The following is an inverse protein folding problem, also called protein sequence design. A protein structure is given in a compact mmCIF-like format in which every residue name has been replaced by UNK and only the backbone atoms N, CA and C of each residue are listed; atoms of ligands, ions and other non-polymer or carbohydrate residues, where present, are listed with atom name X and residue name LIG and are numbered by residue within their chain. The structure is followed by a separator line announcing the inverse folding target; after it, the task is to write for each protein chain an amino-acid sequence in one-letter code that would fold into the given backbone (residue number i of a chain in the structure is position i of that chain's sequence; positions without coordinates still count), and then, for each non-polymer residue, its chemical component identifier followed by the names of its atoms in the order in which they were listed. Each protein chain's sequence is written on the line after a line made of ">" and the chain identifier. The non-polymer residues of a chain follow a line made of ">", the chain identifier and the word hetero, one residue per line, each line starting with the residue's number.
data_IF_420364273511
#
_entry.id   IF_420364273511
#
_cell.length_a   1.000
_cell.length_b   1.000
_cell.length_c   1.000
_cell.angle_alpha   90.00
_cell.angle_beta   90.00
_cell.angle_gamma   90.00
#
_symmetry.space_group_name_H-M   'P 1'
#
loop_
_entity.id
_entity.type
_entity.pdbx_description
1 polymer ?
#
# COMPACT_ATOMS: atom_id res chain seq x y z
N UNK A 1 -3.92 -15.12 -6.90
CA UNK A 1 -4.26 -13.76 -5.86
C UNK A 1 -2.63 -13.80 -5.43
N UNK A 2 -1.51 -13.94 -4.84
CA UNK A 2 -0.52 -13.19 -4.51
C UNK A 2 0.85 -12.91 -5.54
N UNK A 3 0.55 -13.41 -6.48
CA UNK A 3 1.30 -13.89 -7.84
C UNK A 3 1.20 -12.47 -9.06
N UNK A 4 -0.16 -12.00 -8.84
CA UNK A 4 -1.36 -11.55 -9.90
C UNK A 4 -0.50 -9.91 -9.42
N UNK A 5 -0.41 -9.73 -8.16
CA UNK A 5 -0.10 -8.32 -7.41
C UNK A 5 1.07 -7.94 -7.40
N UNK A 6 2.34 -9.15 -7.53
CA UNK A 6 3.63 -8.51 -7.57
C UNK A 6 3.64 -8.36 -9.25
N UNK A 7 2.99 -9.01 -10.37
CA UNK A 7 3.27 -8.86 -11.86
C UNK A 7 2.66 -7.19 -11.62
N UNK A 8 1.50 -7.03 -11.10
CA UNK A 8 0.58 -5.72 -11.59
C UNK A 8 1.77 -4.72 -10.76
N UNK A 9 2.27 -4.80 -9.60
CA UNK A 9 3.38 -3.48 -9.05
C UNK A 9 4.34 -3.66 -10.07
N UNK A 10 5.27 -4.35 -10.94
CA UNK A 10 5.71 -4.74 -12.12
C UNK A 10 5.41 -3.66 -13.15
N UNK A 11 4.29 -3.91 -13.05
CA UNK A 11 3.45 -3.09 -14.50
C UNK A 11 3.42 -1.54 -14.37
N UNK A 12 2.73 -1.61 -12.90
CA UNK A 12 2.76 0.21 -12.96
C UNK A 12 4.21 0.41 -12.09
N UNK A 13 4.67 0.21 -11.76
CA UNK A 13 6.24 0.65 -11.66
C UNK A 13 7.08 0.93 -12.81
N UNK A 14 7.04 0.21 -13.88
CA UNK A 14 7.87 0.19 -15.21
C UNK A 14 7.09 1.92 -16.05
N UNK A 15 5.47 2.01 -15.44
CA UNK A 15 5.18 3.09 -16.25
C UNK A 15 6.21 4.54 -15.71
N UNK A 16 6.23 3.96 -14.50
CA UNK A 16 6.89 5.44 -13.60
C UNK A 16 8.76 5.96 -13.67
N UNK A 17 9.12 4.79 -13.85
CA UNK A 17 10.39 4.55 -14.45
C UNK A 17 11.16 3.99 -15.70
N UNK A 18 12.03 4.73 -16.03
CA UNK A 18 12.85 4.54 -17.21
C UNK A 18 13.55 2.80 -17.51
N UNK A 19 13.65 2.27 -16.16
CA UNK A 19 14.24 1.54 -16.66
C UNK A 19 14.42 0.67 -15.13
N UNK A 20 13.32 -0.54 -14.96
CA UNK A 20 12.87 -1.66 -13.56
C UNK A 20 13.36 -2.75 -14.05
N UNK A 21 14.30 -3.12 -13.88
CA UNK A 21 15.15 -4.46 -13.49
C UNK A 21 13.68 -5.76 -13.30
N UNK A 22 13.98 -6.56 -13.77
CA UNK A 22 12.58 -7.43 -13.88
C UNK A 22 13.39 -8.61 -12.64
N UNK A 23 12.37 -8.12 -11.74
CA UNK A 23 12.73 -9.14 -10.60
C UNK A 23 12.02 -10.48 -10.50
N UNK A 24 13.08 -11.35 -10.11
CA UNK A 24 13.02 -12.97 -10.26
C UNK A 24 11.36 -13.20 -8.97
N UNK A 25 10.94 -14.54 -9.25
CA UNK A 25 9.78 -15.04 -8.58
C UNK A 25 9.79 -14.99 -7.31
N UNK A 26 10.85 -14.99 -6.24
CA UNK A 26 10.86 -14.58 -4.84
C UNK A 26 10.82 -13.25 -4.16
N UNK A 27 11.17 -11.99 -5.53
CA UNK A 27 11.27 -10.73 -5.21
C UNK A 27 10.13 -10.35 -5.42
N UNK A 28 8.98 -10.93 -6.61
CA UNK A 28 7.49 -10.37 -7.04
C UNK A 28 6.90 -11.04 -5.05
N UNK A 29 7.27 -12.02 -5.00
CA UNK A 29 6.31 -12.40 -3.44
C UNK A 29 6.67 -11.36 -2.53
N UNK A 30 7.96 -11.12 -2.36
CA UNK A 30 8.60 -10.24 -1.18
C UNK A 30 8.31 -8.68 -1.87
N UNK A 31 7.97 -8.26 -2.80
CA UNK A 31 7.49 -6.92 -3.17
C UNK A 31 5.62 -7.28 -3.01
N UNK A 32 5.12 -8.14 -3.38
CA UNK A 32 3.44 -8.54 -2.95
C UNK A 32 3.50 -8.40 -1.20
N UNK A 33 3.96 -8.91 -0.58
CA UNK A 33 3.95 -9.18 0.97
C UNK A 33 3.51 -7.43 1.49
N UNK A 34 5.04 -7.09 0.99
CA UNK A 34 5.63 -5.72 1.61
C UNK A 34 4.40 -4.66 1.19
N UNK A 35 3.73 -4.84 -0.13
CA UNK A 35 2.56 -4.22 -0.49
C UNK A 35 0.98 -4.19 0.31
N UNK A 36 0.96 -5.16 0.54
CA UNK A 36 0.15 -5.92 1.39
C UNK A 36 -0.02 -5.28 2.84
N UNK A 37 1.51 -5.65 3.29
CA UNK A 37 1.30 -5.60 4.89
C UNK A 37 1.89 -3.29 5.08
N UNK A 38 1.89 -2.36 3.73
CA UNK A 38 1.87 -1.32 3.99
C UNK A 38 0.05 -0.97 3.85
N UNK A 39 -0.51 -1.49 2.90
CA UNK A 39 -1.96 -1.32 2.91
C UNK A 39 -2.71 -1.47 4.01
N UNK A 40 -2.70 -2.70 5.16
CA UNK A 40 -3.15 -3.29 5.93
C UNK A 40 -2.46 -1.78 7.15
N UNK A 41 -1.59 -1.90 7.44
CA UNK A 41 -1.04 -0.70 8.56
C UNK A 41 -1.89 0.60 7.68
N UNK A 42 -1.69 1.31 7.04
CA UNK A 42 -2.24 1.99 6.07
C UNK A 42 -4.44 2.23 6.80
N UNK A 43 -4.69 1.00 6.60
CA UNK A 43 -5.95 0.90 6.86
C UNK A 43 -6.56 0.57 8.30
N UNK A 44 -5.43 0.28 9.17
CA UNK A 44 -5.20 -0.34 10.91
C UNK A 44 -5.46 1.73 11.48
N UNK A 45 -4.37 2.03 10.51
CA UNK A 45 -4.31 3.56 11.18
C UNK A 45 -5.46 4.59 10.71
N UNK A 46 -5.77 4.44 9.63
CA UNK A 46 -7.30 5.21 9.01
C UNK A 46 -8.26 4.79 9.98
N UNK A 47 -8.40 3.32 10.48
CA UNK A 47 -9.57 2.92 11.62
C UNK A 47 -9.46 3.81 12.39
N UNK A 48 -8.03 3.88 12.91
CA UNK A 48 -7.76 4.51 14.56
C UNK A 48 -7.98 6.12 13.99
N UNK A 49 -8.05 6.83 13.36
CA UNK A 49 -8.45 7.64 12.98
C UNK A 49 -9.92 8.30 13.05
N UNK A 50 -10.74 7.16 12.44
CA UNK A 50 -11.91 7.35 12.35
C UNK A 50 -12.85 6.93 14.12
N UNK A 51 -11.96 6.44 14.43
CA UNK A 51 -12.55 5.85 15.44
C UNK A 51 -12.35 7.23 16.69
N UNK A 52 -10.63 7.53 16.53
CA UNK A 52 -10.74 8.77 17.48
C UNK A 52 -11.73 9.90 17.44
N UNK A 53 -11.96 10.34 15.51
CA UNK A 53 -13.11 11.57 15.43
C UNK A 53 -14.45 10.85 15.43
N UNK A 54 -14.70 9.54 15.92
CA UNK A 54 -16.03 9.32 16.40
C UNK A 54 -17.13 8.96 15.36
N UNK A 55 -16.39 8.52 14.45
CA UNK A 55 -16.84 7.76 13.18
C UNK A 55 -17.23 6.38 13.00
N UNK A 56 -18.12 5.73 12.95
CA UNK A 56 -18.38 4.73 12.89
C UNK A 56 -17.38 3.72 11.52
N UNK A 57 -17.18 4.32 10.36
CA UNK A 57 -17.02 4.11 9.12
C UNK A 57 -15.36 4.78 8.36
N UNK A 58 -14.85 4.34 8.21
CA UNK A 58 -13.33 4.91 7.46
C UNK A 58 -13.68 6.13 6.48
N UNK A 59 -13.84 7.14 6.48
CA UNK A 59 -13.69 8.61 5.44
C UNK A 59 -12.59 8.46 4.84
N UNK A 60 -12.56 8.94 3.45
CA UNK A 60 -11.31 9.26 2.55
C UNK A 60 -10.25 10.35 3.40
N UNK A 61 -10.74 11.23 4.28
CA UNK A 61 -9.89 12.25 5.20
C UNK A 61 -9.27 11.36 6.46
N UNK A 62 -10.07 9.90 7.10
CA UNK A 62 -9.04 9.44 7.59
C UNK A 62 -7.97 8.78 6.91
N UNK A 63 -8.06 7.89 5.60
CA UNK A 63 -7.32 7.54 4.92
C UNK A 63 -5.71 8.42 4.36
N UNK A 64 -6.34 9.63 3.83
CA UNK A 64 -5.34 10.86 3.58
C UNK A 64 -4.30 11.22 5.02
N UNK A 65 -5.27 11.52 5.89
CA UNK A 65 -4.10 11.61 6.99
C UNK A 65 -3.20 10.44 7.62
N UNK A 66 -3.88 8.73 7.33
CA UNK A 66 -2.95 7.93 7.77
C UNK A 66 -1.93 8.13 6.82
N UNK A 67 -1.76 7.95 5.69
CA UNK A 67 -1.17 8.18 4.39
C UNK A 67 0.31 9.39 4.29
N UNK A 68 -0.30 10.56 5.10
CA UNK A 68 0.44 11.70 5.84
C UNK A 68 1.56 11.14 6.64
N UNK A 69 0.91 10.39 7.57
CA UNK A 69 1.40 9.52 8.82
C UNK A 69 2.18 8.77 8.48
N UNK A 70 2.02 7.92 7.36
CA UNK A 70 2.92 6.71 6.99
C UNK A 70 3.75 6.87 6.24
N UNK A 71 4.19 7.84 5.47
CA UNK A 71 5.05 8.50 4.63
C UNK A 71 5.75 9.40 4.63
N UNK A 72 5.44 9.81 6.32
CA UNK A 72 6.25 11.02 6.74
C UNK A 72 6.39 12.07 5.76
N UNK A 73 5.47 12.57 4.94
CA UNK A 73 5.57 13.64 4.03
C UNK A 73 4.46 14.75 4.56
#
# INVERSE_FOLDING_TARGET
>A
MGFECGQYLIEEWRKCCEHVEEPNDSEKLILSCGFQELLRKLVLEAQNNARRDGFSEVKPGHLEAALEDLLHI
#
